data_IF_943577991246
#
_entry.id   IF_943577991246
#
_cell.length_a   1.000
_cell.length_b   1.000
_cell.length_c   1.000
_cell.angle_alpha   90.00
_cell.angle_beta   90.00
_cell.angle_gamma   90.00
#
_symmetry.space_group_name_H-M   'P 1'
#
loop_
_entity.id
_entity.type
_entity.pdbx_description
1 polymer ?
#
# COMPACT_ATOMS: atom_id res chain seq x y z
N UNK A 1 -10.50 -12.06 -12.47
CA UNK A 1 -10.20 -10.83 -11.78
C UNK A 1 -11.21 -11.04 -10.68
N UNK A 2 -12.67 -11.10 -10.70
CA UNK A 2 -13.80 -11.48 -9.78
C UNK A 2 -13.36 -12.90 -9.40
N UNK A 3 -12.85 -14.03 -9.66
CA UNK A 3 -12.70 -15.46 -9.84
C UNK A 3 -11.37 -15.37 -8.57
N UNK A 4 -10.34 -14.54 -9.01
CA UNK A 4 -9.13 -14.74 -8.09
C UNK A 4 -9.45 -14.29 -6.64
N UNK A 5 -10.20 -13.12 -6.57
CA UNK A 5 -10.86 -12.60 -5.52
C UNK A 5 -11.49 -13.62 -4.37
N UNK A 6 -12.62 -14.65 -5.18
CA UNK A 6 -13.26 -15.24 -4.79
C UNK A 6 -12.98 -16.46 -3.96
N UNK A 7 -11.82 -16.86 -4.42
CA UNK A 7 -10.81 -18.10 -4.34
C UNK A 7 -10.03 -17.76 -3.04
N UNK A 8 -9.22 -16.62 -3.15
CA UNK A 8 -8.44 -16.04 -2.26
C UNK A 8 -9.32 -15.83 -0.69
N UNK A 9 -10.55 -15.38 -1.19
CA UNK A 9 -11.24 -15.45 0.42
C UNK A 9 -12.03 -16.65 0.21
N UNK A 10 -12.28 -17.06 -0.02
CA UNK A 10 -12.78 -18.64 0.31
C UNK A 10 -14.36 -18.75 1.04
N UNK A 11 -14.51 -19.14 2.28
CA UNK A 11 -15.88 -19.02 2.48
C UNK A 11 -15.62 -17.79 3.50
N UNK A 12 -14.49 -16.75 3.70
CA UNK A 12 -14.96 -15.33 4.36
C UNK A 12 -15.54 -14.16 3.64
N UNK A 13 -16.53 -13.36 4.20
CA UNK A 13 -16.90 -12.27 3.99
C UNK A 13 -16.36 -11.65 2.90
N UNK A 14 -16.87 -10.95 1.62
CA UNK A 14 -16.56 -9.76 0.90
C UNK A 14 -17.34 -8.43 1.33
N UNK A 15 -16.33 -7.70 1.69
CA UNK A 15 -17.37 -6.23 2.28
C UNK A 15 -16.59 -5.42 0.99
N UNK A 16 -17.77 -4.60 0.76
CA UNK A 16 -17.33 -3.50 -0.19
C UNK A 16 -17.93 -2.48 0.23
N UNK A 17 -16.95 -1.40 0.53
CA UNK A 17 -17.53 0.04 0.72
C UNK A 17 -17.68 0.90 -0.31
N UNK A 18 -19.14 1.52 -0.56
CA UNK A 18 -19.48 1.97 -1.66
C UNK A 18 -19.51 3.75 -1.23
N UNK A 19 -18.99 4.20 -0.01
CA UNK A 19 -19.15 5.44 0.42
C UNK A 19 -18.36 6.32 -0.65
N UNK A 20 -17.75 6.21 -1.17
CA UNK A 20 -16.66 6.87 -1.84
C UNK A 20 -17.15 6.97 -3.06
N UNK A 21 -17.27 8.49 -3.68
CA UNK A 21 -17.94 8.35 -5.14
C UNK A 21 -16.87 8.80 -5.92
N UNK A 22 -15.39 9.34 -5.43
CA UNK A 22 -14.24 9.90 -6.02
C UNK A 22 -13.31 9.56 -5.15
N UNK A 23 -11.90 9.49 -5.19
CA UNK A 23 -10.27 9.44 -4.80
C UNK A 23 -10.44 10.19 -4.16
N UNK A 24 -11.54 11.90 -4.61
CA UNK A 24 -10.88 13.27 -3.54
C UNK A 24 -12.05 13.16 -2.77
N UNK A 25 -12.73 12.22 -2.35
CA UNK A 25 -13.96 11.75 -1.63
C UNK A 25 -13.40 11.50 -0.51
N UNK A 26 -12.40 10.28 -0.45
CA UNK A 26 -11.74 10.13 0.85
C UNK A 26 -11.12 10.87 1.98
N UNK A 27 -11.57 11.19 2.97
CA UNK A 27 -11.43 12.32 4.10
C UNK A 27 -9.60 12.50 3.80
N UNK A 28 -8.74 12.22 3.76
CA UNK A 28 -7.64 12.48 3.94
C UNK A 28 -7.08 13.33 2.57
N UNK A 29 -7.66 13.01 1.36
CA UNK A 29 -7.41 13.51 -0.01
C UNK A 29 -8.49 14.65 -0.17
N UNK A 30 -9.11 15.05 0.54
CA UNK A 30 -10.40 16.21 0.49
C UNK A 30 -9.62 17.14 -0.19
N UNK A 31 -10.15 18.29 -0.92
CA UNK A 31 -9.38 19.68 -1.21
C UNK A 31 -8.41 19.78 -1.40
N UNK A 32 -7.49 18.45 -2.12
CA UNK A 32 -6.12 18.26 -2.12
C UNK A 32 -5.96 18.32 -4.37
N UNK A 33 -7.00 18.34 -4.99
CA UNK A 33 -7.03 17.79 -6.21
C UNK A 33 -5.50 18.37 -6.57
N UNK A 34 -5.83 20.14 -6.51
CA UNK A 34 -4.44 21.05 -6.71
C UNK A 34 -3.31 20.51 -6.56
N UNK A 35 -3.08 20.10 -5.27
CA UNK A 35 -1.73 19.55 -5.16
C UNK A 35 -1.47 18.07 -6.10
N UNK A 36 -2.47 17.31 -6.47
CA UNK A 36 -2.22 16.19 -7.59
C UNK A 36 -1.94 16.83 -8.80
N UNK A 37 -2.45 17.55 -9.01
CA UNK A 37 -2.11 18.08 -10.35
C UNK A 37 -0.67 18.81 -10.50
N UNK A 38 -0.53 19.68 -9.59
CA UNK A 38 0.82 20.20 -9.22
C UNK A 38 2.25 18.93 -9.48
N UNK A 39 1.49 17.35 -8.73
CA UNK A 39 2.79 16.20 -8.93
C UNK A 39 2.42 15.91 -10.24
N UNK A 40 1.69 15.88 -10.44
CA UNK A 40 1.45 14.90 -12.39
C UNK A 40 2.04 16.01 -13.55
N UNK A 41 2.39 17.24 -12.71
CA UNK A 41 3.32 18.52 -13.64
C UNK A 41 4.78 17.91 -13.42
N UNK A 42 4.97 16.96 -12.26
CA UNK A 42 6.49 16.61 -12.05
C UNK A 42 6.62 14.82 -12.46
N UNK A 43 5.68 14.34 -13.09
CA UNK A 43 5.97 12.74 -13.95
C UNK A 43 6.23 13.13 -14.56
N UNK A 44 7.62 12.25 -15.22
CA UNK A 44 7.97 11.66 -15.71
C UNK A 44 7.13 10.98 -17.25
N UNK A 45 6.14 10.65 -16.88
CA UNK A 45 5.63 10.08 -18.17
C UNK A 45 4.26 10.22 -17.91
N UNK A 46 4.29 11.47 -18.23
CA UNK A 46 2.74 12.39 -17.52
C UNK A 46 1.30 11.72 -18.77
N UNK A 47 1.47 10.45 -19.71
CA UNK A 47 0.74 10.09 -20.45
C UNK A 47 0.15 8.94 -19.28
N UNK A 48 0.37 8.25 -18.48
CA UNK A 48 0.88 6.89 -17.74
C UNK A 48 0.18 7.54 -16.82
N UNK A 49 -0.44 8.24 -16.00
CA UNK A 49 -1.07 8.76 -15.05
C UNK A 49 -1.74 10.30 -14.79
N UNK A 50 -3.67 9.37 -14.12
CA UNK A 50 -4.29 10.28 -14.29
C UNK A 50 -3.99 10.98 -12.60
N UNK A 51 -4.65 12.26 -12.31
CA UNK A 51 -4.58 13.16 -11.10
C UNK A 51 -5.47 11.76 -10.27
N UNK A 52 -6.26 11.68 -10.61
CA UNK A 52 -7.08 10.43 -9.82
C UNK A 52 -6.30 8.86 -10.05
N UNK A 53 -5.73 8.18 -10.78
CA UNK A 53 -5.01 7.53 -10.07
C UNK A 53 -4.12 7.29 -9.12
N UNK A 54 -3.12 8.38 -8.88
CA UNK A 54 -2.32 9.10 -7.94
C UNK A 54 -3.23 9.05 -6.70
N UNK A 55 -4.08 9.97 -6.87
CA UNK A 55 -4.78 10.02 -5.99
C UNK A 55 -5.60 8.46 -4.49
N UNK A 56 -6.15 7.67 -5.75
CA UNK A 56 -6.22 6.84 -5.85
C UNK A 56 -5.08 5.86 -4.85
N UNK A 57 -4.03 5.53 -5.12
CA UNK A 57 -2.61 5.33 -4.83
C UNK A 57 -2.61 5.53 -3.12
N UNK A 58 -2.88 7.11 -2.68
CA UNK A 58 -2.58 7.72 -1.85
C UNK A 58 -3.50 7.26 -0.57
N UNK A 59 -5.07 6.92 -1.35
CA UNK A 59 -5.82 6.58 -0.65
C UNK A 59 -5.66 5.15 -0.14
N UNK A 60 -4.57 4.53 -0.01
CA UNK A 60 -5.00 2.77 0.14
C UNK A 60 -4.52 2.83 1.64
N UNK A 61 -3.80 4.05 2.39
CA UNK A 61 -3.50 3.87 3.57
C UNK A 61 -4.48 3.81 4.82
N UNK A 62 -5.21 4.84 4.41
CA UNK A 62 -6.63 5.20 4.88
C UNK A 62 -7.90 3.85 4.66
N UNK A 63 -7.70 3.33 3.57
CA UNK A 63 -8.53 2.02 3.74
C UNK A 63 -8.18 0.81 4.49
N UNK A 64 -6.53 0.57 4.66
CA UNK A 64 -6.75 -0.18 5.67
C UNK A 64 -6.52 0.05 6.81
N UNK A 65 -6.40 1.46 7.50
CA UNK A 65 -6.81 2.23 8.46
C UNK A 65 -8.40 1.84 8.85
N UNK A 66 -9.12 2.21 8.22
CA UNK A 66 -10.69 1.82 8.40
C UNK A 66 -11.12 0.78 8.71
N UNK A 67 -10.22 -0.59 7.64
CA UNK A 67 -10.62 -2.02 7.33
C UNK A 67 -10.24 -2.62 8.95
N UNK A 68 -9.41 -1.86 9.68
CA UNK A 68 -8.26 -1.99 10.70
C UNK A 68 -9.47 -2.24 12.01
N UNK A 69 -10.27 -0.19 11.74
CA UNK A 69 -10.97 -0.10 12.73
C UNK A 69 -12.11 -0.99 12.82
N UNK A 70 -12.70 -1.08 11.54
CA UNK A 70 -13.94 -2.12 11.17
C UNK A 70 -14.07 -3.88 11.57
N UNK A 71 -12.27 -3.95 12.40
CA UNK A 71 -11.80 -5.37 12.83
C UNK A 71 -12.26 -5.42 13.95
N UNK A 72 -12.34 -6.07 15.06
CA UNK A 72 -12.62 -6.78 15.93
C UNK A 72 -11.23 -6.94 16.28
N UNK A 73 -10.30 -7.12 16.54
CA UNK A 73 -8.73 -7.11 17.12
C UNK A 73 -8.52 -8.68 17.13
N UNK A 74 -8.55 -9.46 15.91
CA UNK A 74 -8.51 -10.55 15.67
C UNK A 74 -6.90 -10.87 14.99
N UNK A 75 -6.07 -9.47 14.56
CA UNK A 75 -5.31 -9.66 13.85
C UNK A 75 -4.33 -9.21 14.38
N UNK A 76 -3.12 -9.00 14.30
CA UNK A 76 -1.85 -8.72 14.96
C UNK A 76 -1.15 -7.50 13.56
N UNK A 77 -1.27 -8.32 12.26
CA UNK A 77 -1.05 -7.47 10.84
C UNK A 77 -2.24 -6.95 9.98
N UNK A 78 -2.40 -6.01 9.30
CA UNK A 78 -2.67 -5.75 8.22
C UNK A 78 -2.09 -5.34 7.16
N UNK A 79 -2.59 -6.26 5.67
CA UNK A 79 -1.69 -5.32 4.46
C UNK A 79 -2.57 -5.33 3.65
N UNK A 80 -2.48 -4.00 2.69
CA UNK A 80 -2.98 -3.84 1.53
C UNK A 80 -2.28 -4.84 0.20
N UNK A 81 -3.27 -5.60 -0.36
CA UNK A 81 -2.76 -5.85 -1.57
C UNK A 81 -3.83 -5.85 -2.72
N UNK A 82 -3.12 -4.93 -3.82
CA UNK A 82 -3.39 -5.09 -5.42
C UNK A 82 -3.65 -6.61 -6.03
N UNK A 83 -4.77 -6.44 -6.17
CA UNK A 83 -5.79 -8.28 -7.14
C UNK A 83 -4.94 -8.38 -8.20
N UNK A 84 -4.22 -6.87 -8.84
CA UNK A 84 -3.39 -7.40 -10.09
C UNK A 84 -2.14 -8.02 -9.82
N UNK A 85 -1.59 -7.92 -8.48
CA UNK A 85 0.02 -8.50 -8.11
C UNK A 85 -0.21 -9.89 -8.45
N UNK A 86 -1.64 -10.78 -8.29
CA UNK A 86 -1.62 -12.19 -7.95
C UNK A 86 -1.94 -12.18 -10.10
N UNK A 87 -2.16 -11.34 -10.99
CA UNK A 87 -1.96 -11.98 -12.10
C UNK A 87 -0.43 -11.76 -12.97
N UNK A 88 0.55 -11.98 -12.24
CA UNK A 88 2.13 -11.51 -11.91
C UNK A 88 2.33 -13.26 -12.02
N UNK A 89 3.67 -14.08 -12.51
CA UNK A 89 4.16 -15.26 -12.44
C UNK A 89 4.73 -15.43 -11.24
N UNK A 90 4.31 -14.52 -9.87
CA UNK A 90 4.51 -14.74 -7.91
C UNK A 90 2.90 -14.89 -7.49
N UNK A 91 2.17 -15.31 -8.82
CA UNK A 91 0.78 -16.28 -7.83
C UNK A 91 0.68 -17.51 -6.96
N UNK A 92 1.96 -17.72 -7.10
CA UNK A 92 2.07 -19.13 -5.87
C UNK A 92 2.99 -18.73 -4.53
N UNK A 93 2.92 -17.49 -4.68
CA UNK A 93 3.89 -17.09 -3.15
C UNK A 93 2.96 -16.90 -2.45
N UNK A 94 2.99 -17.69 -1.28
CA UNK A 94 2.04 -17.41 -0.29
C UNK A 94 2.54 -16.49 0.99
N UNK A 95 2.60 -15.05 -0.25
CA UNK A 95 3.29 -13.83 0.38
C UNK A 95 2.02 -12.75 0.71
N UNK A 96 1.72 -11.92 1.75
CA UNK A 96 3.32 -11.82 3.00
C UNK A 96 2.27 -13.39 3.81
N UNK A 97 3.65 -14.20 3.99
CA UNK A 97 3.27 -15.49 4.61
C UNK A 97 3.76 -14.68 6.59
N UNK A 98 3.12 -14.94 7.28
CA UNK A 98 2.58 -14.42 8.36
C UNK A 98 4.42 -14.53 9.16
N UNK A 99 4.83 -16.45 8.82
CA UNK A 99 5.75 -16.18 9.55
C UNK A 99 6.93 -15.82 8.81
N UNK A 100 7.36 -15.59 7.69
CA UNK A 100 8.55 -14.95 6.94
C UNK A 100 8.46 -13.18 7.28
N UNK A 101 7.05 -13.27 7.58
CA UNK A 101 6.94 -12.14 8.30
C UNK A 101 7.61 -11.88 9.29
N UNK A 102 7.23 -12.56 10.67
CA UNK A 102 7.97 -12.47 11.87
C UNK A 102 9.44 -13.12 11.33
N UNK A 103 10.02 -13.51 10.71
CA UNK A 103 11.24 -13.87 10.86
C UNK A 103 12.22 -12.41 9.98
N UNK A 104 11.20 -11.74 9.60
CA UNK A 104 12.21 -10.90 9.09
C UNK A 104 12.05 -9.09 10.00
N UNK A 105 11.06 -9.30 10.90
CA UNK A 105 10.79 -8.77 12.27
C UNK A 105 11.72 -9.23 13.67
N UNK A 106 11.74 -10.47 13.31
CA UNK A 106 13.25 -10.69 14.69
C UNK A 106 14.77 -10.05 14.20
N UNK A 107 14.76 -9.06 13.86
CA UNK A 107 15.98 -8.71 13.25
C UNK A 107 16.22 -7.26 14.32
N UNK A 108 15.63 -6.64 14.82
CA UNK A 108 15.93 -5.53 16.27
C UNK A 108 15.55 -4.29 16.12
N UNK A 109 14.28 -4.17 15.53
CA UNK A 109 13.75 -3.01 16.09
C UNK A 109 12.08 -3.08 17.04
N UNK A 110 11.75 -2.46 18.01
CA UNK A 110 10.57 -2.79 18.23
C UNK A 110 9.65 -2.16 16.87
N UNK A 111 9.15 -3.50 16.09
CA UNK A 111 8.24 -4.08 15.06
C UNK A 111 6.99 -3.28 15.10
N UNK A 112 6.81 -3.47 16.70
CA UNK A 112 5.25 -2.82 16.61
C UNK A 112 4.77 -1.19 16.12
N UNK A 113 5.87 -0.58 15.95
CA UNK A 113 6.06 1.03 14.72
C UNK A 113 6.52 1.05 13.84
N UNK A 114 6.77 -0.42 12.82
CA UNK A 114 7.09 -0.41 10.86
C UNK A 114 6.11 -0.37 10.31
N UNK A 115 5.93 0.38 9.36
CA UNK A 115 5.52 0.29 7.93
C UNK A 115 5.82 -0.55 7.53
N UNK A 116 5.68 -1.50 6.56
CA UNK A 116 6.32 -2.16 5.50
C UNK A 116 6.29 -1.68 3.98
N UNK A 117 6.84 -1.44 3.27
CA UNK A 117 7.30 -1.00 2.09
C UNK A 117 7.51 -2.14 0.84
N UNK A 118 7.28 -2.30 0.25
CA UNK A 118 7.86 -3.48 -1.35
C UNK A 118 8.54 -2.84 -1.77
N UNK A 119 10.04 -3.15 -2.05
CA UNK A 119 10.33 -2.69 -3.35
C UNK A 119 11.12 -3.68 -4.58
N UNK A 120 11.35 -3.40 -5.87
CA UNK A 120 11.23 -4.34 -6.66
C UNK A 120 12.69 -4.46 -7.00
N UNK A 121 13.42 -3.84 -6.41
CA UNK A 121 14.98 -3.86 -6.28
C UNK A 121 15.50 -3.03 -5.30
N UNK A 122 17.06 -3.75 -4.79
CA UNK A 122 17.70 -3.28 -3.55
C UNK A 122 17.82 -1.76 -4.10
N UNK A 123 17.84 -1.24 -3.08
CA UNK A 123 18.43 0.45 -3.16
C UNK A 123 19.75 0.39 -3.85
N UNK A 124 19.89 1.57 -4.58
CA UNK A 124 21.28 1.64 -5.16
C UNK A 124 22.00 2.00 -3.54
N UNK A 125 22.76 1.93 -3.82
CA UNK A 125 24.27 2.30 -2.16
C UNK A 125 24.52 3.51 -1.84
N UNK A 126 24.51 4.47 -2.90
CA UNK A 126 23.89 5.54 -2.66
C UNK A 126 22.78 6.27 -2.00
N UNK A 127 21.59 5.58 -1.82
CA UNK A 127 20.59 5.87 -1.28
C UNK A 127 20.89 6.02 0.56
N UNK A 128 21.52 5.47 0.74
CA UNK A 128 21.92 5.56 2.08
C UNK A 128 22.70 6.67 2.62
N UNK A 129 23.32 7.63 1.27
CA UNK A 129 22.82 9.31 1.88
C UNK A 129 21.78 10.18 0.74
N UNK A 130 20.83 9.55 0.95
CA UNK A 130 19.43 10.52 0.78
C UNK A 130 19.03 11.22 2.39
N UNK A 131 18.47 12.35 1.63
CA UNK A 131 17.93 13.41 3.14
C UNK A 131 16.52 14.09 2.13
N UNK A 132 15.80 14.53 3.21
CA UNK A 132 15.08 15.07 2.40
C UNK A 132 15.26 16.90 1.49
N UNK A 133 16.47 17.10 1.73
CA UNK A 133 16.43 18.35 0.78
C UNK A 133 17.08 17.82 -1.25
N UNK A 134 17.03 16.25 -1.08
CA UNK A 134 17.40 15.74 -2.03
C UNK A 134 16.00 15.47 -2.71
N UNK A 135 14.71 16.00 -1.92
CA UNK A 135 13.60 15.36 -2.76
C UNK A 135 13.34 13.91 -2.89
N UNK A 136 12.02 13.57 -3.75
CA UNK A 136 11.63 12.37 -2.89
C UNK A 136 12.30 10.98 -3.58
N UNK A 137 12.43 10.12 -3.05
CA UNK A 137 12.85 9.03 -3.59
C UNK A 137 12.44 8.34 -4.94
N UNK A 138 13.42 8.40 -5.99
CA UNK A 138 12.60 7.90 -7.28
C UNK A 138 13.55 6.45 -7.07
N UNK A 139 12.77 5.53 -7.01
CA UNK A 139 13.07 4.04 -6.61
C UNK A 139 12.22 3.24 -6.99
N UNK A 140 11.94 2.28 -7.58
CA UNK A 140 10.67 1.43 -8.30
C UNK A 140 10.33 0.62 -6.80
N UNK A 141 10.01 1.31 -5.94
CA UNK A 141 9.05 1.03 -4.81
C UNK A 141 7.99 0.04 -5.87
N UNK A 142 7.23 -0.36 -5.39
CA UNK A 142 5.91 -1.39 -6.00
C UNK A 142 5.08 -0.37 -4.94
N UNK A 143 4.97 1.27 -5.23
CA UNK A 143 4.51 1.90 -4.76
C UNK A 143 2.86 1.49 -4.85
N UNK A 144 2.47 0.88 -5.55
CA UNK A 144 0.78 0.08 -5.86
C UNK A 144 0.91 -0.97 -5.12
N UNK A 145 1.52 -2.33 -5.10
CA UNK A 145 0.97 -3.77 -4.92
C UNK A 145 0.50 -4.13 -3.60
N UNK A 146 1.32 -3.49 -2.40
CA UNK A 146 1.55 -3.93 -1.26
C UNK A 146 1.96 -2.89 -0.37
N UNK A 147 1.68 -2.91 0.91
CA UNK A 147 1.66 -2.40 2.21
C UNK A 147 0.90 -2.41 3.39
N UNK A 148 1.50 -2.40 4.73
CA UNK A 148 0.80 -2.85 5.52
C UNK A 148 2.06 -2.81 6.94
N UNK A 149 1.98 -3.18 7.79
CA UNK A 149 2.48 -3.15 9.43
C UNK A 149 1.78 -4.21 10.38
N UNK A 150 2.31 -3.90 11.48
CA UNK A 150 1.34 -4.00 12.90
C UNK A 150 0.19 -3.29 12.66
N UNK A 151 -0.67 -3.31 14.04
CA UNK A 151 -1.98 -2.67 13.94
C UNK A 151 -1.57 -1.70 14.88
N UNK A 152 -0.78 -1.48 15.94
CA UNK A 152 -0.21 -0.20 16.50
C UNK A 152 0.67 1.31 15.45
N UNK A 153 1.03 0.38 13.94
CA UNK A 153 1.84 1.16 13.16
C UNK A 153 0.92 2.12 12.40
N UNK A 154 -0.14 1.27 12.56
CA UNK A 154 -1.35 1.70 11.41
C UNK A 154 -2.25 2.74 11.94
N UNK A 155 -2.20 3.21 13.15
CA UNK A 155 -3.31 3.57 14.38
C UNK A 155 -2.92 5.03 13.94
#
# INVERSE_FOLDING_TARGET
MTEIVRDLRSSLPIIIDTTYTSPFSIPPLRGRIDRYVQMKGLDRHPGEHSVELYATRNGKPFFVYEAVRNLSSKYDYAFWIDVESWGTGYGNIAWPDAMSTQEVLATGREVRDCIFFPIHALPHTTMKYWGDQLGPIDNAFSQSSFFGGSLQALD
#
